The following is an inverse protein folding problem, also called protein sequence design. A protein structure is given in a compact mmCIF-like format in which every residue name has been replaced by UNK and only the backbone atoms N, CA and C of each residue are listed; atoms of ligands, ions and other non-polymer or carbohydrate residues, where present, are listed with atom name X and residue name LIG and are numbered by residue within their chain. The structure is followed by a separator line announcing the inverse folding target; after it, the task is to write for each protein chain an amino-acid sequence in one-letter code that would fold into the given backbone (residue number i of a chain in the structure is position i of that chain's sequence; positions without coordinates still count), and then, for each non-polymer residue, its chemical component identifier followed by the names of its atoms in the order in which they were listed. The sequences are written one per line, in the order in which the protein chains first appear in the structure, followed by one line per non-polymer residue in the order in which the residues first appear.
data_IF_340342632917
#
_entry.id   IF_340342632917
#
_cell.length_a   1.000
_cell.length_b   1.000
_cell.length_c   1.000
_cell.angle_alpha   90.00
_cell.angle_beta   90.00
_cell.angle_gamma   90.00
#
_symmetry.space_group_name_H-M   'P 1'
#
loop_
_entity.id
_entity.type
_entity.pdbx_description
1 polymer ?
#
# COMPACT_ATOMS: atom_id res chain seq x y z
N UNK A 1 -3.71 0.75 -7.81
CA UNK A 1 -3.88 0.32 -6.62
C UNK A 1 -4.90 0.27 -6.19
N UNK A 2 -5.87 1.40 -6.05
CA UNK A 2 -7.35 1.05 -5.95
C UNK A 2 -8.11 -0.23 -6.46
N UNK A 3 -7.80 -0.45 -7.68
CA UNK A 3 -8.34 -1.41 -7.84
C UNK A 3 -8.20 -2.83 -7.70
N UNK A 4 -6.85 -3.25 -7.39
CA UNK A 4 -6.38 -4.40 -6.84
C UNK A 4 -6.46 -4.61 -5.74
N UNK A 5 -6.48 -3.42 -4.56
CA UNK A 5 -6.88 -3.56 -3.24
C UNK A 5 -8.75 -4.10 -3.04
N UNK A 6 -9.32 -3.40 -4.27
CA UNK A 6 -10.66 -3.78 -4.27
C UNK A 6 -11.22 -5.31 -4.53
N UNK A 7 -9.96 -5.86 -5.69
CA UNK A 7 -10.25 -6.86 -5.70
C UNK A 7 -9.64 -7.93 -4.64
N UNK A 8 -9.54 -7.45 -3.96
CA UNK A 8 -8.56 -8.50 -2.85
C UNK A 8 -9.39 -8.40 -1.40
N UNK A 9 -10.60 -7.34 -2.07
CA UNK A 9 -11.50 -7.16 -0.69
C UNK A 9 -10.99 -6.40 0.49
N UNK A 10 -9.90 -5.51 0.53
CA UNK A 10 -9.43 -4.70 1.39
C UNK A 10 -10.70 -3.77 1.92
N UNK A 11 -10.59 -3.73 3.20
CA UNK A 11 -11.25 -2.70 3.74
C UNK A 11 -10.43 -1.98 5.09
N UNK A 12 -9.88 -3.12 5.58
CA UNK A 12 -8.74 -2.19 6.57
C UNK A 12 -7.50 -1.91 6.04
N UNK A 13 -6.48 -1.23 5.48
CA UNK A 13 -5.28 -1.25 5.11
C UNK A 13 -4.37 -0.75 5.56
N UNK A 14 -2.74 -1.39 6.74
CA UNK A 14 -1.91 -0.74 6.91
C UNK A 14 -0.96 -0.46 5.74
N UNK A 15 -0.34 0.99 6.09
CA UNK A 15 0.11 1.41 5.39
C UNK A 15 1.74 1.89 5.81
N UNK A 16 2.81 1.12 5.41
CA UNK A 16 4.01 1.56 5.84
C UNK A 16 5.15 2.29 4.57
N UNK A 17 5.82 3.27 4.88
CA UNK A 17 6.54 4.06 4.22
C UNK A 17 7.94 3.94 4.00
N UNK A 18 8.70 3.39 2.88
CA UNK A 18 10.49 3.88 3.63
C UNK A 18 11.06 4.67 2.15
N UNK A 19 11.25 5.36 2.10
CA UNK A 19 12.79 6.34 1.03
C UNK A 19 11.75 6.66 0.16
N UNK A 20 10.25 6.82 0.21
CA UNK A 20 9.07 7.54 -0.91
C UNK A 20 8.78 8.31 -0.45
N UNK A 21 8.45 9.52 -1.19
CA UNK A 21 7.58 10.89 -0.71
C UNK A 21 5.85 10.58 -1.25
N UNK A 22 5.23 9.46 0.17
CA UNK A 22 3.71 9.14 -0.19
C UNK A 22 2.99 9.41 0.97
N UNK A 23 2.24 10.36 1.18
CA UNK A 23 1.66 10.15 2.42
C UNK A 23 0.46 9.74 2.47
N UNK A 24 0.20 8.80 3.76
CA UNK A 24 -0.43 7.38 4.24
C UNK A 24 -1.97 8.31 3.93
N UNK A 25 -2.67 9.20 4.95
CA UNK A 25 -3.37 9.52 5.28
C UNK A 25 -4.33 10.02 3.96
N UNK A 26 -3.03 10.91 3.57
CA UNK A 26 -3.96 10.99 1.88
C UNK A 26 -4.41 10.02 0.84
N UNK A 27 -3.54 9.05 1.05
CA UNK A 27 -3.48 7.98 0.10
C UNK A 27 -4.64 6.55 0.74
N UNK A 28 -4.53 6.85 1.89
CA UNK A 28 -6.25 6.06 2.83
C UNK A 28 -7.51 6.98 2.51
N UNK A 29 -7.49 8.35 2.03
CA UNK A 29 -8.90 9.03 2.51
C UNK A 29 -9.26 9.01 0.77
N UNK A 30 -7.80 8.62 -0.40
CA UNK A 30 -8.30 8.68 -1.71
C UNK A 30 -8.78 7.41 -2.18
N UNK A 31 -8.38 5.91 -1.26
CA UNK A 31 -8.94 4.57 -1.62
C UNK A 31 -10.30 4.60 -1.27
N UNK A 32 -10.73 5.15 -0.08
CA UNK A 32 -12.10 4.39 0.24
C UNK A 32 -12.54 3.32 -0.24
N UNK A 33 -11.93 2.60 0.64
CA UNK A 33 -11.41 0.84 0.51
C UNK A 33 -13.15 0.84 1.56
N UNK A 34 -13.71 -0.45 0.78
CA UNK A 34 -14.85 -1.01 1.73
C UNK A 34 -15.46 -2.64 2.02
N UNK A 35 -14.12 -2.97 1.45
CA UNK A 35 -14.04 -4.32 2.09
C UNK A 35 -14.05 -5.01 3.03
N UNK A 36 -13.58 -6.59 3.83
CA UNK A 36 -13.86 -6.78 4.96
C UNK A 36 -12.76 -7.47 5.37
N UNK A 37 -11.62 -7.67 4.20
CA UNK A 37 -10.50 -7.97 4.76
C UNK A 37 -9.16 -6.87 5.24
N UNK A 38 -8.74 -7.15 6.37
CA UNK A 38 -7.72 -6.42 6.79
C UNK A 38 -6.26 -6.90 5.76
N UNK A 39 -5.39 -5.56 5.31
CA UNK A 39 -4.38 -6.51 4.44
C UNK A 39 -3.39 -5.04 4.79
N UNK A 40 -1.48 -5.24 4.17
CA UNK A 40 -1.04 -4.27 4.76
C UNK A 40 -0.44 -4.07 3.11
N UNK A 41 -0.03 -2.49 3.00
CA UNK A 41 0.50 -2.23 1.75
C UNK A 41 2.37 -1.59 2.30
N UNK A 42 2.99 -1.97 1.20
CA UNK A 42 4.29 -1.41 1.49
C UNK A 42 4.85 -0.46 0.73
N UNK A 43 5.26 0.52 0.86
CA UNK A 43 5.34 1.46 -0.19
C UNK A 43 6.96 1.61 -0.23
N UNK A 44 7.91 1.12 -0.68
CA UNK A 44 9.38 1.20 -0.89
C UNK A 44 10.18 1.55 -1.61
N UNK A 45 10.91 2.03 -1.45
CA UNK A 45 11.93 2.69 -2.96
C UNK A 45 12.84 1.44 -3.13
N UNK A 46 13.10 0.54 -4.34
CA UNK A 46 13.67 -0.63 -4.27
C UNK A 46 14.86 -0.59 -5.48
N UNK A 47 16.03 -0.55 -5.35
CA UNK A 47 16.82 -0.38 -6.50
C UNK A 47 18.38 1.00 -5.43
N UNK A 48 19.11 0.63 -6.37
CA UNK A 48 20.40 1.92 -6.15
C UNK A 48 20.10 3.07 -5.80
N UNK A 49 20.37 4.11 -4.93
CA UNK A 49 20.35 5.10 -5.13
C UNK A 49 19.52 6.30 -6.19
N UNK A 50 19.87 6.96 -6.71
CA UNK A 50 19.06 7.88 -7.74
C UNK A 50 18.33 7.12 -9.04
N UNK A 51 18.75 5.40 -9.13
CA UNK A 51 17.88 4.31 -9.86
C UNK A 51 16.95 3.71 -9.08
N UNK A 52 16.60 4.11 -7.98
CA UNK A 52 15.93 3.26 -7.05
C UNK A 52 14.06 3.52 -7.45
N UNK A 53 13.43 3.01 -7.82
CA UNK A 53 12.02 3.35 -8.17
C UNK A 53 11.24 2.67 -6.99
N UNK A 54 9.95 3.76 -6.76
CA UNK A 54 8.89 3.69 -5.83
C UNK A 54 7.64 2.40 -6.04
N UNK A 55 8.12 1.33 -5.18
CA UNK A 55 7.49 0.21 -5.67
C UNK A 55 6.27 -0.11 -4.48
N UNK A 56 5.15 -0.42 -4.71
CA UNK A 56 4.29 -0.98 -3.60
C UNK A 56 3.61 -2.39 -3.54
N UNK A 57 4.38 -3.07 -2.32
CA UNK A 57 3.85 -4.64 -2.39
C UNK A 57 2.34 -4.89 -1.20
N UNK A 58 1.43 -5.49 -1.53
CA UNK A 58 0.31 -6.04 -0.93
C UNK A 58 1.16 -7.20 -0.04
N UNK A 59 0.55 -7.40 1.02
CA UNK A 59 0.42 -8.50 1.83
C UNK A 59 -0.48 -8.49 2.69
N UNK A 60 -0.96 -9.99 2.87
CA UNK A 60 -2.15 -10.61 3.64
C UNK A 60 -1.54 -10.81 5.12
N UNK A 61 -2.20 -10.59 6.00
CA UNK A 61 -1.56 -11.43 7.49
C UNK A 61 -1.50 -13.28 7.08
N UNK A 62 -0.37 -13.39 8.13
CA UNK A 62 0.39 -14.93 7.54
C UNK A 62 0.10 -15.74 8.73
N UNK A 63 -0.88 -15.20 9.81
CA UNK A 63 -0.91 -16.02 11.03
C UNK A 63 -3.08 -15.84 11.56
#
# INVERSE_FOLDING_TARGET
MRQALTALDCGALEILVRGVQVDPDALRRRLRLRGSRPLSVVIARIGSAAAGRGTAFVCCPSR
#
